data_IF_284238613157
#
_entry.id   IF_284238613157
#
_cell.length_a   1.000
_cell.length_b   1.000
_cell.length_c   1.000
_cell.angle_alpha   90.00
_cell.angle_beta   90.00
_cell.angle_gamma   90.00
#
_symmetry.space_group_name_H-M   'P 1'
#
loop_
_entity.id
_entity.type
_entity.pdbx_description
1 polymer ?
#
# COMPACT_ATOMS: atom_id res chain seq x y z
N UNK A 1 -16.67 -26.90 -46.46
CA UNK A 1 -18.01 -26.43 -45.51
C UNK A 1 -17.97 -26.16 -44.28
N UNK A 2 -17.73 -24.75 -43.87
CA UNK A 2 -18.69 -23.65 -43.41
C UNK A 2 -19.79 -24.60 -42.25
N UNK A 3 -20.28 -23.79 -41.25
CA UNK A 3 -20.25 -22.63 -40.90
C UNK A 3 -20.07 -22.18 -39.46
N UNK A 4 -19.11 -20.63 -39.49
CA UNK A 4 -18.79 -19.47 -39.33
C UNK A 4 -20.44 -19.48 -39.25
N UNK A 5 -20.60 -19.32 -37.53
CA UNK A 5 -22.31 -18.73 -36.93
C UNK A 5 -22.38 -19.22 -35.93
N UNK A 6 -21.22 -18.78 -34.82
CA UNK A 6 -22.20 -19.04 -33.27
C UNK A 6 -20.97 -17.78 -32.72
N UNK A 7 -20.64 -16.67 -33.01
CA UNK A 7 -20.57 -15.59 -31.96
C UNK A 7 -21.26 -14.58 -32.12
N UNK A 8 -21.68 -14.04 -30.38
CA UNK A 8 -22.18 -13.39 -29.83
C UNK A 8 -23.06 -13.84 -28.21
N UNK A 9 -22.38 -14.08 -27.58
CA UNK A 9 -23.12 -13.71 -26.05
C UNK A 9 -22.24 -13.55 -25.14
N UNK A 10 -20.69 -14.04 -25.15
CA UNK A 10 -19.90 -13.86 -23.70
C UNK A 10 -18.72 -13.29 -24.72
N UNK A 11 -19.01 -12.11 -24.15
CA UNK A 11 -17.73 -11.29 -24.04
C UNK A 11 -17.79 -9.82 -23.06
N UNK A 12 -18.55 -9.59 -22.38
CA UNK A 12 -17.86 -8.01 -21.39
C UNK A 12 -17.80 -8.29 -20.07
N UNK A 13 -16.61 -6.93 -20.36
CA UNK A 13 -16.46 -6.64 -18.64
C UNK A 13 -15.01 -7.26 -18.15
N UNK A 14 -13.69 -7.10 -19.28
CA UNK A 14 -12.57 -6.67 -18.43
C UNK A 14 -12.15 -6.26 -19.40
N UNK A 15 -11.77 -4.65 -19.76
CA UNK A 15 -10.31 -4.03 -20.80
C UNK A 15 -10.72 -2.74 -20.72
N UNK A 16 -10.63 -2.20 -20.25
CA UNK A 16 -10.42 -0.50 -20.76
C UNK A 16 -9.21 -0.04 -19.89
N UNK A 17 -8.45 -0.22 -20.69
CA UNK A 17 -7.20 0.35 -20.01
C UNK A 17 -6.78 1.36 -21.07
N UNK A 18 -7.20 2.71 -21.46
CA UNK A 18 -6.64 3.30 -21.97
C UNK A 18 -5.41 3.42 -22.49
N UNK A 19 -4.64 3.83 -23.88
CA UNK A 19 -3.34 4.13 -24.35
C UNK A 19 -3.30 5.57 -23.86
N UNK A 20 -2.35 5.95 -23.11
CA UNK A 20 -1.74 6.71 -22.34
C UNK A 20 -0.57 8.09 -23.58
N UNK A 21 -1.21 8.31 -24.37
CA UNK A 21 -0.82 9.31 -25.09
C UNK A 21 0.11 10.84 -24.35
N UNK A 22 1.23 10.70 -23.55
CA UNK A 22 1.45 11.61 -23.06
C UNK A 22 2.05 12.43 -24.00
N UNK A 23 1.17 13.85 -23.59
CA UNK A 23 1.43 15.22 -24.44
C UNK A 23 2.03 15.94 -23.39
N UNK A 24 3.30 15.98 -23.24
CA UNK A 24 3.97 17.27 -22.10
C UNK A 24 3.60 18.55 -21.97
N UNK A 25 2.11 19.02 -21.74
CA UNK A 25 1.56 19.82 -21.40
C UNK A 25 2.55 20.46 -19.94
N UNK A 26 2.97 21.34 -19.73
CA UNK A 26 3.59 22.10 -18.50
C UNK A 26 2.14 22.13 -17.80
N UNK A 27 1.85 21.87 -17.37
CA UNK A 27 0.11 21.71 -16.81
C UNK A 27 0.52 22.38 -15.68
N UNK A 28 0.38 23.72 -15.33
CA UNK A 28 0.42 24.09 -14.21
C UNK A 28 -0.36 24.34 -12.86
N UNK A 29 0.45 23.56 -11.83
CA UNK A 29 -0.04 23.03 -10.88
C UNK A 29 -1.53 23.66 -10.56
N UNK A 30 -3.17 22.29 -10.63
CA UNK A 30 -4.40 23.22 -10.26
C UNK A 30 -4.30 23.75 -9.01
N UNK A 31 -4.57 24.76 -9.08
CA UNK A 31 -4.96 26.20 -7.49
C UNK A 31 -5.73 25.15 -6.61
N UNK A 32 -5.33 24.87 -5.58
CA UNK A 32 -5.56 24.25 -4.37
C UNK A 32 -7.41 24.51 -4.04
N UNK A 33 -7.71 25.56 -4.26
CA UNK A 33 -9.94 26.46 -4.41
C UNK A 33 -10.01 25.54 -5.44
N UNK A 34 -9.52 25.07 -6.78
CA UNK A 34 -10.37 24.58 -7.80
C UNK A 34 -10.34 22.95 -7.74
N UNK A 35 -10.00 22.46 -6.28
CA UNK A 35 -9.58 21.43 -6.00
C UNK A 35 -11.05 20.78 -5.46
N UNK A 36 -12.18 20.19 -6.01
CA UNK A 36 -13.63 19.51 -5.77
C UNK A 36 -13.69 18.30 -6.17
N UNK A 37 -14.51 17.55 -5.09
CA UNK A 37 -15.05 16.61 -5.43
C UNK A 37 -16.23 16.39 -4.76
N UNK A 38 -17.80 16.54 -5.69
CA UNK A 38 -19.29 16.07 -5.24
C UNK A 38 -19.03 14.69 -4.23
N UNK A 39 -18.07 13.32 -4.08
CA UNK A 39 -18.46 12.52 -3.68
C UNK A 39 -18.43 12.94 -2.35
N UNK A 40 -17.29 13.50 -2.06
CA UNK A 40 -17.61 13.75 -0.38
C UNK A 40 -18.71 15.01 0.80
N UNK A 41 -19.66 15.06 -0.81
CA UNK A 41 -20.76 15.80 -0.26
C UNK A 41 -21.76 15.10 0.77
N UNK A 42 -22.68 15.53 1.81
CA UNK A 42 -23.19 14.61 2.73
C UNK A 42 -23.96 14.04 2.11
N UNK A 43 -24.73 14.02 1.43
CA UNK A 43 -25.85 13.43 0.39
C UNK A 43 -25.08 12.15 0.26
N UNK A 44 -24.48 12.87 -0.66
CA UNK A 44 -22.96 11.36 -1.61
C UNK A 44 -22.01 10.20 -0.76
N UNK A 45 -22.15 10.96 0.63
CA UNK A 45 -21.38 9.95 1.34
C UNK A 45 -22.47 9.41 2.46
N UNK A 46 -23.89 9.39 2.64
CA UNK A 46 -25.04 8.99 3.31
C UNK A 46 -25.55 7.91 2.36
N UNK A 47 -25.51 8.42 1.22
CA UNK A 47 -25.93 7.27 -0.22
C UNK A 47 -24.93 6.60 -0.10
N UNK A 48 -23.60 6.46 -0.16
CA UNK A 48 -22.81 5.61 -0.49
C UNK A 48 -22.55 4.55 0.62
N UNK A 49 -22.63 5.21 2.11
CA UNK A 49 -22.55 4.24 3.24
C UNK A 49 -23.83 3.82 3.21
N UNK A 50 -24.92 3.73 3.01
CA UNK A 50 -26.17 3.15 3.00
C UNK A 50 -26.04 1.64 1.58
N UNK A 51 -25.61 2.49 0.27
CA UNK A 51 -25.42 1.43 -0.37
C UNK A 51 -24.48 -0.06 0.17
N UNK A 52 -23.07 0.78 0.61
CA UNK A 52 -21.93 0.05 1.21
C UNK A 52 -22.37 -1.03 1.89
N UNK A 53 -23.59 -0.95 3.56
CA UNK A 53 -23.88 -1.31 4.19
C UNK A 53 -24.75 -2.36 3.56
N UNK A 54 -26.17 -1.94 2.83
CA UNK A 54 -27.33 -2.35 2.73
C UNK A 54 -27.32 -3.39 1.86
N UNK A 55 -27.11 -3.11 0.88
CA UNK A 55 -27.18 -3.69 -0.99
C UNK A 55 -25.68 -4.66 -0.86
N UNK A 56 -24.66 -3.82 -1.04
CA UNK A 56 -23.71 -5.10 -0.99
C UNK A 56 -22.62 -5.66 0.09
N UNK A 57 -23.05 -5.72 1.20
CA UNK A 57 -22.82 -6.29 2.29
C UNK A 57 -23.86 -6.98 2.93
N UNK A 58 -24.96 -6.38 3.27
CA UNK A 58 -26.31 -7.28 4.13
C UNK A 58 -26.96 -7.91 3.48
N UNK A 59 -27.14 -7.44 1.84
CA UNK A 59 -28.37 -8.14 1.20
C UNK A 59 -27.44 -9.55 0.56
N UNK A 60 -26.23 -9.05 0.27
CA UNK A 60 -25.27 -10.12 -0.27
C UNK A 60 -25.64 -11.38 0.74
N UNK A 61 -24.65 -11.22 1.73
CA UNK A 61 -24.70 -12.08 3.04
C UNK A 61 -26.19 -12.54 3.44
N UNK A 62 -27.45 -12.57 3.36
CA UNK A 62 -28.28 -12.92 3.37
C UNK A 62 -28.60 -14.37 2.41
N UNK A 63 -28.19 -14.14 1.19
CA UNK A 63 -27.78 -15.42 0.22
C UNK A 63 -27.13 -16.52 0.61
N UNK A 64 -27.56 -17.57 -0.62
CA UNK A 64 -26.75 -18.34 -0.66
C UNK A 64 -25.43 -18.38 -1.72
N UNK A 65 -24.02 -18.44 -1.17
CA UNK A 65 -23.24 -18.56 -2.40
C UNK A 65 -23.78 -19.30 -3.49
N UNK A 66 -23.42 -19.23 -4.97
CA UNK A 66 -23.76 -20.03 -6.12
C UNK A 66 -22.86 -19.80 -7.03
N UNK A 67 -22.15 -19.93 -8.30
CA UNK A 67 -21.57 -19.81 -9.12
C UNK A 67 -21.99 -18.38 -10.01
N UNK A 68 -23.33 -18.10 -9.69
CA UNK A 68 -23.79 -16.98 -10.62
C UNK A 68 -23.79 -15.83 -9.57
N UNK A 69 -23.48 -15.81 -8.26
CA UNK A 69 -23.40 -14.90 -7.61
C UNK A 69 -22.21 -14.43 -6.57
N UNK A 70 -21.04 -15.14 -6.93
CA UNK A 70 -20.20 -15.00 -5.67
C UNK A 70 -19.40 -14.05 -6.09
N UNK A 71 -19.22 -13.40 -7.10
CA UNK A 71 -18.48 -12.24 -7.16
C UNK A 71 -19.10 -10.34 -6.38
N UNK A 72 -20.34 -11.09 -6.55
CA UNK A 72 -21.36 -10.39 -4.66
C UNK A 72 -20.38 -10.68 -3.38
N UNK A 73 -19.96 -11.63 -3.14
CA UNK A 73 -19.51 -12.19 -1.82
C UNK A 73 -18.17 -11.76 -1.71
N UNK A 74 -17.89 -11.56 -2.87
CA UNK A 74 -15.95 -11.04 -3.25
C UNK A 74 -16.38 -9.52 -3.02
N UNK A 75 -17.04 -8.86 -3.74
CA UNK A 75 -17.21 -7.75 -3.37
C UNK A 75 -17.70 -7.38 -1.78
N UNK A 76 -18.37 -7.61 -1.61
CA UNK A 76 -18.79 -7.38 0.05
C UNK A 76 -17.41 -7.81 1.36
N UNK A 77 -16.42 -8.73 0.57
CA UNK A 77 -15.59 -8.76 1.84
C UNK A 77 -14.32 -8.14 1.38
N UNK A 78 -14.39 -7.19 -0.22
CA UNK A 78 -13.17 -6.32 -0.36
C UNK A 78 -14.33 -4.82 0.73
N UNK A 79 -15.66 -4.59 0.61
CA UNK A 79 -16.35 -3.86 1.16
C UNK A 79 -15.86 -3.96 2.96
N UNK A 80 -16.01 -4.83 3.48
CA UNK A 80 -15.90 -5.28 4.63
C UNK A 80 -14.22 -4.95 5.02
N UNK A 81 -13.38 -5.09 4.27
CA UNK A 81 -11.89 -4.96 4.32
C UNK A 81 -11.68 -3.33 4.59
N UNK A 82 -11.70 -2.63 3.42
CA UNK A 82 -11.26 -1.15 3.38
C UNK A 82 -12.17 -0.67 3.80
N UNK A 83 -13.54 -0.91 4.22
CA UNK A 83 -14.16 0.07 5.34
C UNK A 83 -14.45 -0.62 7.14
N UNK A 84 -13.99 -1.41 7.36
CA UNK A 84 -13.47 -2.05 8.74
C UNK A 84 -15.17 -2.38 9.05
N UNK A 85 -15.98 -2.87 8.64
CA UNK A 85 -17.09 -2.88 8.63
C UNK A 85 -17.48 -4.20 9.62
N UNK A 86 -17.99 -4.19 11.00
CA UNK A 86 -18.29 -5.17 11.44
C UNK A 86 -19.20 -5.44 11.94
N UNK A 87 -19.97 -6.61 12.73
CA UNK A 87 -21.70 -7.07 13.12
C UNK A 87 -21.42 -8.10 13.38
N UNK A 88 -21.98 -8.78 14.10
CA UNK A 88 -22.85 -10.26 13.96
C UNK A 88 -23.17 -11.04 12.95
N UNK A 89 -24.13 -10.10 11.64
CA UNK A 89 -24.50 -10.22 10.68
C UNK A 89 -23.94 -10.60 9.43
N UNK A 90 -22.37 -9.64 9.74
CA UNK A 90 -21.28 -9.87 9.14
C UNK A 90 -20.27 -11.12 9.32
N UNK A 91 -19.81 -11.22 10.74
CA UNK A 91 -19.49 -12.60 11.05
C UNK A 91 -19.73 -13.65 10.53
N UNK A 92 -21.43 -13.76 11.15
CA UNK A 92 -22.19 -14.84 10.52
C UNK A 92 -21.92 -15.36 8.99
N UNK A 93 -21.91 -13.82 8.24
CA UNK A 93 -22.16 -14.32 6.75
C UNK A 93 -20.63 -14.72 6.27
N UNK A 94 -19.28 -13.95 6.89
CA UNK A 94 -17.64 -14.70 6.60
C UNK A 94 -18.10 -16.07 6.89
N UNK A 95 -18.37 -16.62 8.31
CA UNK A 95 -18.25 -18.33 8.68
C UNK A 95 -19.19 -19.05 7.77
N UNK A 96 -20.39 -18.33 6.83
CA UNK A 96 -21.04 -19.05 5.78
C UNK A 96 -19.98 -19.51 4.84
N UNK A 97 -18.93 -18.21 4.65
CA UNK A 97 -18.11 -18.34 3.41
C UNK A 97 -16.97 -19.89 3.82
N UNK A 98 -16.65 -19.41 5.15
CA UNK A 98 -15.85 -20.77 5.39
C UNK A 98 -16.28 -21.88 5.20
N UNK A 99 -17.66 -22.32 5.39
CA UNK A 99 -18.19 -23.83 5.27
C UNK A 99 -18.22 -24.07 3.89
N UNK A 100 -18.64 -23.31 3.10
CA UNK A 100 -18.17 -23.85 1.60
C UNK A 100 -17.04 -23.39 0.95
N UNK A 101 -15.40 -23.05 1.89
CA UNK A 101 -14.21 -22.22 1.40
C UNK A 101 -13.84 -22.87 0.26
N UNK A 102 -13.79 -24.67 -0.07
CA UNK A 102 -13.17 -25.49 -0.36
C UNK A 102 -13.99 -24.94 -2.00
N UNK A 103 -15.53 -24.83 -2.35
CA UNK A 103 -16.08 -24.77 -3.35
C UNK A 103 -16.23 -23.25 -3.94
N UNK A 104 -15.58 -22.58 -3.31
CA UNK A 104 -15.75 -20.95 -3.26
C UNK A 104 -14.62 -20.55 -5.03
N UNK A 105 -14.58 -19.57 -5.81
CA UNK A 105 -13.81 -19.21 -6.92
C UNK A 105 -13.04 -18.77 -5.97
N UNK A 106 -11.46 -18.86 -6.37
CA UNK A 106 -10.14 -18.13 -5.95
C UNK A 106 -9.95 -16.86 -5.15
N UNK A 107 -10.83 -15.85 -5.94
CA UNK A 107 -10.80 -14.06 -5.91
C UNK A 107 -11.89 -14.30 -4.27
N UNK A 108 -12.60 -15.05 -4.58
CA UNK A 108 -13.64 -14.87 -3.20
C UNK A 108 -13.02 -15.14 -1.68
N UNK A 109 -12.25 -16.40 -2.23
CA UNK A 109 -11.19 -17.08 -0.85
C UNK A 109 -10.40 -15.88 -0.48
N UNK A 110 -9.46 -15.21 -1.44
CA UNK A 110 -8.90 -14.09 -1.62
C UNK A 110 -9.50 -13.28 -0.51
N UNK A 111 -10.47 -12.85 -0.95
CA UNK A 111 -11.33 -11.81 -0.30
C UNK A 111 -11.90 -11.63 1.09
N UNK A 112 -12.22 -12.99 1.57
CA UNK A 112 -12.74 -13.42 2.53
C UNK A 112 -11.46 -13.69 3.40
N UNK A 113 -10.10 -14.25 3.01
CA UNK A 113 -8.84 -14.09 3.88
C UNK A 113 -8.61 -12.47 4.14
N UNK A 114 -8.97 -11.77 3.85
CA UNK A 114 -8.37 -10.28 3.27
C UNK A 114 -9.07 -9.72 4.69
N UNK A 115 -10.62 -9.86 4.48
CA UNK A 115 -11.70 -9.39 5.28
C UNK A 115 -11.45 -9.94 6.65
N UNK A 116 -11.48 -11.16 7.10
CA UNK A 116 -11.54 -11.70 8.30
C UNK A 116 -9.88 -11.24 9.09
N UNK A 117 -9.31 -10.87 8.15
CA UNK A 117 -7.90 -10.59 8.89
C UNK A 117 -7.80 -9.13 9.06
N UNK A 118 -8.37 -8.03 8.52
CA UNK A 118 -9.12 -6.99 8.28
C UNK A 118 -9.40 -6.54 10.18
N UNK A 119 -10.88 -7.27 10.08
CA UNK A 119 -12.12 -6.98 10.39
C UNK A 119 -11.93 -8.17 12.31
N UNK A 120 -11.71 -9.20 11.84
CA UNK A 120 -11.65 -10.32 13.13
C UNK A 120 -9.81 -10.91 12.96
N UNK A 121 -9.18 -10.43 14.01
CA UNK A 121 -8.07 -10.79 13.60
C UNK A 121 -7.58 -12.29 14.11
N UNK A 122 -8.38 -12.77 15.13
CA UNK A 122 -8.13 -13.62 16.30
C UNK A 122 -9.31 -14.49 16.73
N UNK A 123 -10.11 -14.26 15.58
CA UNK A 123 -11.62 -14.91 15.59
C UNK A 123 -11.67 -16.42 15.20
N UNK A 124 -11.31 -16.49 13.74
CA UNK A 124 -11.45 -17.04 12.53
C UNK A 124 -10.06 -18.41 12.64
N UNK A 125 -9.52 -18.54 14.09
CA UNK A 125 -8.61 -19.22 14.21
C UNK A 125 -8.20 -20.54 13.27
N UNK A 126 -9.29 -21.34 13.56
CA UNK A 126 -9.55 -22.89 13.10
C UNK A 126 -9.92 -22.83 11.88
N UNK A 127 -10.83 -22.15 11.28
CA UNK A 127 -11.28 -22.02 9.59
C UNK A 127 -10.15 -21.33 8.83
N UNK A 128 -9.06 -20.60 9.47
CA UNK A 128 -7.69 -20.47 8.52
C UNK A 128 -7.22 -21.29 9.04
N UNK A 129 -6.67 -21.93 9.88
CA UNK A 129 -6.13 -22.98 10.18
C UNK A 129 -6.12 -24.48 9.23
N UNK A 130 -7.49 -24.70 9.02
CA UNK A 130 -8.04 -25.79 8.08
C UNK A 130 -7.74 -25.42 6.56
N UNK A 131 -8.36 -23.66 6.41
CA UNK A 131 -7.73 -23.33 5.19
C UNK A 131 -5.82 -23.15 4.76
N UNK A 132 -5.00 -22.95 5.67
CA UNK A 132 -3.84 -23.25 5.62
C UNK A 132 -3.02 -24.99 5.41
N UNK A 133 -4.32 -25.96 5.94
CA UNK A 133 -3.61 -27.29 6.10
C UNK A 133 -4.03 -27.80 4.43
N UNK A 134 -4.67 -27.08 3.74
CA UNK A 134 -5.38 -27.53 2.49
C UNK A 134 -5.58 -26.66 1.58
N UNK A 135 -4.28 -25.66 1.70
CA UNK A 135 -4.10 -24.11 0.60
C UNK A 135 -3.29 -25.39 -0.71
N UNK A 136 -3.61 -25.06 -2.01
CA UNK A 136 -3.15 -25.12 -3.19
C UNK A 136 -2.30 -24.44 -3.56
N UNK A 137 -2.54 -22.82 -3.17
CA UNK A 137 -2.19 -21.33 -4.31
C UNK A 137 -1.42 -20.74 -2.87
N UNK A 138 -0.43 -20.42 -3.25
CA UNK A 138 0.97 -20.29 -2.62
C UNK A 138 0.05 -18.70 -1.46
N UNK A 139 -0.15 -18.04 -2.64
CA UNK A 139 -0.99 -16.52 -1.91
C UNK A 139 -2.24 -17.07 -0.90
N UNK A 140 -2.64 -18.10 -1.01
CA UNK A 140 -4.07 -18.50 -0.09
C UNK A 140 -3.15 -18.63 1.33
N UNK A 141 -2.46 -19.87 0.80
CA UNK A 141 -1.61 -20.33 2.19
C UNK A 141 -0.77 -18.99 2.53
N UNK A 142 -0.24 -18.38 2.18
CA UNK A 142 0.70 -17.55 2.67
C UNK A 142 -0.43 -16.17 3.42
N UNK A 143 -1.57 -15.53 3.13
CA UNK A 143 -2.51 -14.90 3.58
C UNK A 143 -3.05 -15.85 5.06
N UNK A 144 -3.07 -17.34 5.03
CA UNK A 144 -3.42 -17.78 5.89
C UNK A 144 -2.18 -18.17 7.02
N UNK A 145 -0.96 -18.09 6.41
CA UNK A 145 0.17 -17.85 7.40
C UNK A 145 0.22 -16.74 8.25
N UNK A 146 0.28 -15.75 7.36
CA UNK A 146 0.13 -14.46 8.18
C UNK A 146 -0.83 -14.19 9.31
N UNK A 147 -1.80 -15.03 8.82
CA UNK A 147 -3.32 -14.79 10.14
C UNK A 147 -3.00 -15.21 11.55
N UNK A 148 -1.98 -16.78 10.97
CA UNK A 148 -2.32 -17.53 12.34
C UNK A 148 -0.88 -17.16 13.00
N UNK A 149 0.12 -16.56 12.29
CA UNK A 149 1.03 -16.08 12.97
C UNK A 149 1.09 -14.25 13.55
N UNK A 150 0.36 -14.22 13.09
CA UNK A 150 -0.43 -12.93 13.92
C UNK A 150 -0.59 -12.45 15.21
N UNK A 151 -1.34 -13.62 15.44
CA UNK A 151 -1.66 -14.46 16.49
C UNK A 151 -0.83 -14.93 17.39
N UNK A 152 -0.06 -16.18 16.71
CA UNK A 152 0.78 -16.60 17.76
C UNK A 152 2.10 -16.27 17.06
N UNK A 153 3.41 -15.62 17.26
CA UNK A 153 4.76 -15.25 16.59
C UNK A 153 5.96 -16.26 17.37
N UNK A 154 5.26 -17.14 17.76
CA UNK A 154 6.35 -17.87 18.83
C UNK A 154 7.26 -18.85 17.65
N UNK A 155 8.29 -19.32 18.10
CA UNK A 155 8.85 -20.16 17.32
C UNK A 155 8.42 -21.46 16.63
N UNK A 156 7.83 -22.37 17.79
CA UNK A 156 7.13 -23.41 17.62
C UNK A 156 6.15 -23.40 16.33
N UNK A 157 5.19 -22.25 16.27
CA UNK A 157 4.25 -21.97 15.05
C UNK A 157 4.84 -21.62 13.83
N UNK A 158 5.83 -20.37 14.22
CA UNK A 158 6.36 -20.24 12.95
C UNK A 158 7.49 -21.59 11.94
N UNK A 159 7.65 -22.64 13.35
CA UNK A 159 7.99 -23.79 12.54
C UNK A 159 6.98 -24.48 12.06
N UNK A 160 5.94 -24.74 12.36
CA UNK A 160 4.55 -25.50 12.14
C UNK A 160 4.09 -24.92 10.44
N UNK A 161 4.13 -23.91 10.77
CA UNK A 161 3.77 -22.81 9.05
C UNK A 161 5.06 -23.26 8.15
N UNK A 162 6.21 -23.30 8.83
CA UNK A 162 7.12 -23.30 7.68
C UNK A 162 7.24 -25.03 7.06
N UNK A 163 7.01 -25.87 7.89
CA UNK A 163 6.71 -27.59 7.60
C UNK A 163 5.40 -27.90 6.69
N UNK A 164 4.21 -27.45 7.09
CA UNK A 164 3.36 -27.09 5.90
C UNK A 164 3.48 -26.60 4.81
N UNK A 165 4.55 -25.22 4.75
CA UNK A 165 4.77 -24.76 3.31
C UNK A 165 5.42 -25.96 2.63
N UNK A 166 6.73 -26.38 3.28
CA UNK A 166 7.22 -27.14 2.48
C UNK A 166 6.84 -28.60 1.92
N UNK A 167 5.66 -28.99 2.78
CA UNK A 167 4.74 -30.15 2.53
C UNK A 167 3.87 -29.89 1.72
N UNK A 168 3.66 -28.90 1.13
CA UNK A 168 2.66 -28.47 0.14
C UNK A 168 3.16 -27.54 -0.79
N UNK A 169 4.00 -27.27 -0.59
CA UNK A 169 5.09 -26.64 -1.89
C UNK A 169 6.24 -26.98 -2.03
N UNK A 170 6.72 -28.30 -2.66
CA UNK A 170 7.95 -28.58 -2.73
C UNK A 170 8.93 -27.78 -3.99
N UNK A 171 9.95 -26.88 -3.63
CA UNK A 171 10.01 -26.25 -4.20
C UNK A 171 9.54 -24.94 -3.89
N UNK A 172 9.11 -24.45 -2.64
CA UNK A 172 9.00 -22.96 -2.24
C UNK A 172 9.70 -21.85 -2.44
N UNK A 173 11.30 -22.00 -2.43
CA UNK A 173 12.18 -21.34 -2.55
C UNK A 173 12.62 -20.30 -3.79
N UNK A 174 11.86 -21.38 -4.87
CA UNK A 174 11.43 -20.81 -6.14
C UNK A 174 10.38 -19.85 -6.35
N UNK A 175 9.58 -19.78 -5.57
CA UNK A 175 8.26 -19.15 -5.52
C UNK A 175 8.64 -17.44 -4.58
N UNK A 176 8.66 -16.82 -5.22
CA UNK A 176 9.18 -15.63 -4.37
C UNK A 176 8.50 -14.89 -3.38
N UNK A 177 6.93 -15.39 -3.64
CA UNK A 177 5.97 -14.84 -2.26
C UNK A 177 5.75 -15.70 -0.94
N UNK A 178 6.73 -17.13 -1.49
CA UNK A 178 6.76 -17.95 -0.23
C UNK A 178 7.98 -17.80 0.60
N UNK A 179 9.47 -17.88 -0.86
CA UNK A 179 10.87 -17.38 0.08
C UNK A 179 10.45 -16.03 1.18
N UNK A 180 9.64 -15.04 0.73
CA UNK A 180 9.35 -13.97 1.19
C UNK A 180 8.98 -13.94 2.52
N UNK A 181 7.60 -14.66 2.47
CA UNK A 181 7.28 -15.46 3.84
C UNK A 181 7.75 -16.14 4.64
N UNK A 182 8.76 -16.80 4.06
CA UNK A 182 9.46 -17.42 4.97
C UNK A 182 10.48 -16.87 5.94
N UNK A 183 11.17 -15.58 5.14
CA UNK A 183 11.80 -14.47 5.73
C UNK A 183 11.32 -13.65 6.97
N UNK A 184 10.20 -13.63 6.53
CA UNK A 184 9.02 -12.78 7.27
C UNK A 184 8.88 -13.23 8.54
N UNK A 185 8.24 -14.81 8.81
CA UNK A 185 8.52 -15.55 9.32
C UNK A 185 9.51 -15.87 10.69
N UNK A 186 10.85 -15.60 10.10
CA UNK A 186 11.91 -16.06 10.59
C UNK A 186 12.34 -14.72 11.29
N UNK A 187 12.57 -13.35 10.49
CA UNK A 187 13.30 -12.60 10.94
C UNK A 187 12.40 -10.96 11.46
N UNK A 188 11.05 -11.02 11.14
CA UNK A 188 10.40 -10.22 11.92
C UNK A 188 10.57 -9.60 12.96
N UNK A 189 10.24 -10.32 14.54
CA UNK A 189 10.48 -9.72 15.61
C UNK A 189 12.03 -9.71 15.68
N UNK A 190 12.82 -10.07 14.85
CA UNK A 190 14.14 -9.10 15.64
C UNK A 190 14.03 -7.82 14.74
N UNK A 191 13.73 -7.53 13.33
CA UNK A 191 13.69 -6.79 12.62
C UNK A 191 12.53 -5.90 13.51
N UNK A 192 12.09 -5.81 14.06
CA UNK A 192 10.92 -4.72 15.08
C UNK A 192 11.88 -4.11 15.97
N UNK A 193 12.93 -5.04 16.49
CA UNK A 193 13.80 -3.90 17.68
C UNK A 193 15.13 -3.90 16.96
N UNK A 194 15.47 -3.74 15.80
CA UNK A 194 17.11 -3.52 15.06
C UNK A 194 16.63 -2.28 14.35
N UNK A 195 17.60 -1.82 14.97
CA UNK A 195 17.84 0.49 14.91
C UNK A 195 18.32 0.83 13.58
N UNK A 196 17.64 1.17 13.40
CA UNK A 196 17.99 1.73 11.75
C UNK A 196 19.39 2.58 11.52
N UNK A 197 20.43 2.14 10.61
CA UNK A 197 21.20 2.97 9.95
C UNK A 197 20.96 4.69 10.08
N UNK A 198 21.76 5.18 10.09
CA UNK A 198 22.25 6.94 10.30
C UNK A 198 21.21 7.33 9.15
N UNK A 199 20.76 8.54 9.50
CA UNK A 199 19.87 8.96 8.72
C UNK A 199 20.37 10.02 8.09
N UNK A 200 21.33 10.05 8.47
CA UNK A 200 22.23 11.56 8.34
C UNK A 200 23.45 10.91 7.13
N UNK A 201 23.46 9.67 7.03
CA UNK A 201 24.37 9.35 5.23
C UNK A 201 23.72 9.27 4.56
N UNK A 202 21.97 8.79 4.78
CA UNK A 202 21.09 8.89 3.51
C UNK A 202 20.82 9.73 3.16
N UNK A 203 20.82 11.05 3.87
CA UNK A 203 20.35 12.46 3.15
C UNK A 203 21.67 12.79 2.49
N UNK A 204 23.17 12.68 2.98
CA UNK A 204 23.91 13.33 2.24
C UNK A 204 24.41 12.58 0.84
N UNK A 205 24.23 11.13 0.99
CA UNK A 205 24.07 10.42 -0.29
C UNK A 205 23.23 10.92 -1.54
N UNK A 206 21.95 11.40 -0.81
CA UNK A 206 21.19 11.48 -1.77
C UNK A 206 21.38 13.15 -2.39
N UNK A 207 22.14 14.07 -1.05
CA UNK A 207 22.34 15.47 -1.80
C UNK A 207 23.90 15.07 -2.57
N UNK A 208 24.56 14.13 -2.66
CA UNK A 208 25.74 13.62 -3.32
C UNK A 208 25.38 13.53 -4.76
N UNK A 209 24.28 13.02 -4.41
CA UNK A 209 23.33 12.40 -5.97
C UNK A 209 22.87 13.44 -6.56
N UNK A 210 22.61 14.42 -5.97
CA UNK A 210 21.51 15.67 -6.35
C UNK A 210 20.79 15.03 -6.80
N UNK A 211 19.64 14.17 -6.14
CA UNK A 211 18.69 13.67 -6.50
C UNK A 211 17.57 14.83 -5.07
N UNK A 212 16.76 15.11 -6.12
CA UNK A 212 14.99 15.33 -5.14
C UNK A 212 14.59 13.82 -4.53
N UNK A 213 14.12 14.19 -2.84
CA UNK A 213 13.79 12.94 -2.16
C UNK A 213 12.83 13.32 -1.38
N UNK A 214 11.90 12.38 -1.22
CA UNK A 214 10.92 12.48 -0.56
C UNK A 214 10.70 11.42 0.81
N UNK A 215 11.29 11.18 2.04
CA UNK A 215 11.34 10.40 3.01
C UNK A 215 10.08 10.19 3.58
N UNK A 216 9.26 9.17 3.62
CA UNK A 216 8.27 8.82 4.72
C UNK A 216 8.30 8.01 5.72
N UNK A 217 8.81 8.38 6.84
CA UNK A 217 8.96 8.10 8.07
C UNK A 217 7.65 7.64 8.86
N UNK A 218 8.05 6.57 9.20
CA UNK A 218 6.67 5.29 9.81
C UNK A 218 6.92 4.45 10.96
N UNK A 219 5.87 4.32 11.58
CA UNK A 219 6.33 3.28 12.42
C UNK A 219 6.76 2.12 12.21
N UNK A 220 6.69 0.54 12.57
CA UNK A 220 6.73 -0.27 12.37
C UNK A 220 5.05 -1.32 12.40
N UNK A 221 4.54 -0.51 13.89
CA UNK A 221 3.37 -0.45 13.68
C UNK A 221 2.09 0.30 12.87
N UNK A 222 2.02 0.22 12.00
CA UNK A 222 1.48 0.63 11.07
C UNK A 222 0.19 1.10 11.05
N UNK A 223 -0.70 1.02 12.64
CA UNK A 223 -1.47 1.27 12.63
C UNK A 223 -1.76 2.86 13.66
N UNK A 224 -0.36 3.61 13.50
CA UNK A 224 0.26 5.05 13.93
C UNK A 224 0.75 5.65 12.71
N UNK A 225 0.12 6.82 12.40
CA UNK A 225 1.01 7.51 11.40
C UNK A 225 1.90 8.34 11.22
N UNK A 226 2.57 7.78 10.06
CA UNK A 226 3.78 8.65 9.92
C UNK A 226 4.41 10.13 9.44
N UNK A 227 5.04 10.48 8.96
CA UNK A 227 5.18 11.91 8.59
C UNK A 227 6.15 11.73 7.35
N UNK A 228 5.84 12.55 6.44
CA UNK A 228 6.80 13.01 5.10
C UNK A 228 7.47 13.86 4.78
N UNK A 229 8.81 14.39 4.64
CA UNK A 229 10.02 15.47 4.50
C UNK A 229 10.06 15.37 3.05
N UNK A 230 10.46 16.55 2.37
CA UNK A 230 10.80 16.40 1.24
C UNK A 230 12.94 17.24 1.20
N UNK A 231 13.39 16.65 0.38
CA UNK A 231 14.60 16.86 -0.04
C UNK A 231 14.89 17.19 -1.39
N UNK A 232 15.64 18.55 -1.26
CA UNK A 232 15.70 18.92 -2.61
C UNK A 232 16.98 18.84 -3.01
N UNK A 233 17.09 18.61 -4.53
CA UNK A 233 18.81 18.29 -5.17
C UNK A 233 19.86 18.86 -4.46
N UNK A 234 19.23 20.15 -4.00
CA UNK A 234 21.01 20.16 -3.42
C UNK A 234 21.19 20.19 -1.97
N UNK A 235 20.32 19.56 -1.65
CA UNK A 235 20.77 18.06 -0.24
C UNK A 235 19.46 19.29 0.71
N UNK A 236 19.07 20.48 0.71
CA UNK A 236 18.43 21.24 1.82
C UNK A 236 16.78 20.67 1.77
N UNK A 237 16.79 21.01 2.82
CA UNK A 237 15.00 20.47 3.33
C UNK A 237 14.25 21.45 3.26
N UNK A 238 12.88 21.00 2.85
CA UNK A 238 11.84 22.02 2.61
C UNK A 238 11.35 23.00 3.91
N UNK A 239 11.27 24.15 3.82
CA UNK A 239 10.95 25.14 5.25
C UNK A 239 10.10 26.05 4.79
N UNK A 240 8.94 25.85 5.79
CA UNK A 240 8.58 27.62 5.20
C UNK A 240 8.95 28.87 5.56
N UNK A 241 8.88 29.93 5.11
CA UNK A 241 9.24 30.82 5.09
C UNK A 241 10.26 32.02 6.62
N UNK A 242 9.17 31.30 7.70
CA UNK A 242 9.61 31.71 8.90
C UNK A 242 10.96 30.28 9.30
N UNK A 243 11.29 29.16 8.40
CA UNK A 243 12.09 28.67 8.63
C UNK A 243 11.92 27.20 9.34
N UNK A 244 10.63 27.06 9.65
CA UNK A 244 10.35 25.66 10.04
C UNK A 244 10.38 24.57 8.91
N UNK A 245 10.96 23.40 9.10
CA UNK A 245 10.61 22.74 8.23
C UNK A 245 9.29 21.90 8.24
N UNK A 246 9.17 22.14 6.45
CA UNK A 246 7.72 21.42 5.73
C UNK A 246 7.41 19.69 6.61
N UNK A 247 6.32 19.58 6.90
CA UNK A 247 6.41 18.30 7.05
C UNK A 247 4.86 17.66 6.61
N UNK A 248 4.65 16.66 6.57
CA UNK A 248 3.42 16.37 5.67
C UNK A 248 2.59 14.78 6.75
N UNK A 249 1.61 14.67 6.77
CA UNK A 249 1.24 13.71 7.83
C UNK A 249 0.58 12.53 6.86
N UNK A 250 1.09 11.27 6.84
CA UNK A 250 1.17 10.01 5.98
C UNK A 250 1.08 9.01 6.51
N UNK A 251 0.08 7.88 6.01
CA UNK A 251 -0.35 6.34 6.63
C UNK A 251 -0.02 5.60 5.52
N UNK A 252 0.99 4.64 5.85
CA UNK A 252 1.71 3.53 5.06
C UNK A 252 1.04 2.30 5.62
N UNK A 253 -0.39 2.61 5.74
CA UNK A 253 -1.29 1.13 6.25
C UNK A 253 -1.78 0.94 5.31
N UNK A 254 -2.13 -0.17 4.66
CA UNK A 254 -3.71 -1.11 4.20
C UNK A 254 -4.77 -0.96 4.60
N UNK A 255 -6.01 -0.91 4.24
CA UNK A 255 -7.19 -1.10 4.87
C UNK A 255 -7.52 -2.73 6.13
N UNK A 256 -6.69 -3.71 5.47
CA UNK A 256 -6.65 -5.03 6.14
C UNK A 256 -5.23 -5.20 6.83
N UNK A 257 -4.45 -4.20 6.58
CA UNK A 257 -2.85 -4.20 7.45
C UNK A 257 -2.08 -5.66 6.89
N UNK A 258 -2.46 -6.07 5.94
CA UNK A 258 -1.72 -7.62 5.78
C UNK A 258 -0.55 -7.25 5.14
N UNK A 259 0.84 -8.37 5.27
CA UNK A 259 2.08 -7.84 5.54
C UNK A 259 2.58 -7.32 3.70
N UNK A 260 3.83 -6.66 3.81
CA UNK A 260 3.83 -6.17 2.50
C UNK A 260 3.74 -6.73 1.42
N UNK A 261 4.89 -7.98 1.53
CA UNK A 261 4.31 -8.89 0.59
C UNK A 261 3.45 -9.81 -0.19
N UNK A 262 2.20 -9.34 0.38
CA UNK A 262 0.50 -9.80 0.09
C UNK A 262 0.24 -8.32 -0.89
N UNK A 263 -0.29 -8.77 -1.75
CA UNK A 263 -1.26 -7.65 -2.50
C UNK A 263 -1.86 -7.26 -1.80
N UNK A 264 -2.68 -5.81 -2.04
CA UNK A 264 -3.18 -4.90 -1.06
C UNK A 264 -2.78 -4.67 0.71
N UNK A 265 -1.33 -5.05 0.89
CA UNK A 265 -1.12 -5.41 2.21
C UNK A 265 -0.14 -3.74 2.43
N UNK A 266 0.07 -3.83 3.66
CA UNK A 266 0.98 -2.22 3.65
C UNK A 266 2.03 -2.02 3.22
N UNK A 267 2.40 -0.83 3.10
CA UNK A 267 3.13 -0.24 2.09
C UNK A 267 4.58 -0.62 2.67
N UNK A 268 5.30 -1.43 1.83
CA UNK A 268 6.84 -1.80 1.54
C UNK A 268 7.84 -1.09 2.61
N UNK A 269 8.87 -0.91 2.79
CA UNK A 269 10.10 -0.60 3.38
C UNK A 269 10.70 -0.44 1.84
N UNK A 270 11.64 0.49 1.25
CA UNK A 270 12.56 0.81 0.98
C UNK A 270 12.63 1.95 -0.23
N UNK A 271 12.86 1.65 -1.24
CA UNK A 271 12.77 2.93 -2.18
C UNK A 271 11.58 2.81 -3.38
N UNK A 272 11.13 3.73 -4.03
CA UNK A 272 10.60 3.92 -5.16
C UNK A 272 10.91 5.17 -5.73
N UNK A 273 10.62 4.59 -6.89
CA UNK A 273 10.91 5.93 -7.83
C UNK A 273 9.71 6.80 -8.75
N UNK A 274 10.22 8.15 -8.21
CA UNK A 274 8.53 9.22 -9.09
C UNK A 274 9.06 9.21 -10.10
N UNK A 275 7.86 8.89 -10.60
CA UNK A 275 7.52 9.29 -12.40
C UNK A 275 6.75 10.26 -12.59
N UNK A 276 6.66 10.92 -11.67
CA UNK A 276 5.64 12.52 -11.77
C UNK A 276 4.58 12.49 -11.04
N UNK A 277 3.75 13.83 -11.34
CA UNK A 277 2.08 13.69 -10.78
C UNK A 277 1.28 13.42 -11.67
N UNK A 278 0.11 13.21 -11.26
CA UNK A 278 -1.55 12.91 -12.12
C UNK A 278 -2.34 13.11 -10.87
N UNK A 279 -3.55 13.26 -11.34
CA UNK A 279 -4.93 13.35 -11.21
C UNK A 279 -5.84 12.50 -11.20
N UNK A 280 -6.07 11.29 -10.26
CA UNK A 280 -7.06 10.46 -10.70
C UNK A 280 -8.21 10.54 -10.53
N UNK A 281 -8.86 9.70 -11.77
CA UNK A 281 -10.64 9.41 -11.66
C UNK A 281 -11.20 8.79 -10.90
N UNK A 282 -10.65 7.95 -10.28
CA UNK A 282 -10.70 7.01 -8.72
C UNK A 282 -11.48 8.01 -7.75
N UNK A 283 -13.00 7.99 -7.83
CA UNK A 283 -13.68 9.23 -6.99
C UNK A 283 -12.95 8.58 -5.23
N UNK A 284 -12.86 7.67 -4.75
CA UNK A 284 -12.10 7.17 -3.41
C UNK A 284 -11.06 7.83 -3.16
N UNK A 285 -10.03 7.92 -4.48
CA UNK A 285 -8.52 8.84 -4.49
C UNK A 285 -8.82 10.01 -4.56
N UNK A 286 -9.44 10.30 -5.51
CA UNK A 286 -9.98 11.94 -4.99
C UNK A 286 -9.58 12.84 -6.18
N UNK A 287 -9.67 13.82 -6.40
CA UNK A 287 -8.88 14.70 -7.52
C UNK A 287 -7.61 15.50 -7.18
N UNK A 288 -7.01 15.05 -5.79
CA UNK A 288 -5.89 16.33 -5.45
C UNK A 288 -4.81 15.19 -6.08
N UNK A 289 -4.14 16.37 -6.87
CA UNK A 289 -2.54 15.57 -7.46
C UNK A 289 -2.00 14.38 -6.38
N UNK A 290 -1.68 13.75 -7.04
CA UNK A 290 -0.97 12.09 -6.01
C UNK A 290 0.20 12.25 -7.19
N UNK A 291 2.03 11.43 -6.17
CA UNK A 291 2.62 11.11 -7.23
C UNK A 291 2.62 9.78 -7.41
N UNK A 292 3.05 9.02 -8.85
CA UNK A 292 2.91 8.01 -9.51
C UNK A 292 4.20 7.46 -8.98
N UNK A 293 4.40 6.06 -8.50
CA UNK A 293 5.35 5.93 -7.64
C UNK A 293 5.72 4.25 -8.32
N UNK A 294 6.79 4.08 -8.79
CA UNK A 294 6.95 2.68 -8.98
C UNK A 294 8.11 1.85 -8.76
N UNK A 295 7.83 0.54 -8.24
CA UNK A 295 9.10 -0.45 -7.84
C UNK A 295 9.88 -0.69 -8.84
N UNK A 296 10.67 -1.95 -8.24
CA UNK A 296 11.32 -2.65 -8.97
C UNK A 296 10.57 -3.79 -9.79
N UNK A 297 10.88 -4.19 -11.21
CA UNK A 297 10.32 -5.24 -11.60
C UNK A 297 8.61 -4.99 -12.44
N UNK A 298 8.33 -3.69 -11.65
CA UNK A 298 6.64 -3.00 -12.34
C UNK A 298 6.68 -2.76 -13.64
N UNK A 299 7.99 -2.23 -14.24
CA UNK A 299 8.36 -1.44 -15.94
C UNK A 299 9.34 -1.66 -16.24
N UNK A 300 10.32 -1.01 -16.67
CA UNK A 300 11.50 -0.74 -17.72
C UNK A 300 12.69 -0.04 -16.56
N UNK A 301 13.32 -0.89 -16.42
CA UNK A 301 14.53 -0.48 -15.62
C UNK A 301 14.99 0.64 -15.90
N UNK A 302 15.44 1.13 -16.56
CA UNK A 302 15.52 2.38 -17.35
C UNK A 302 14.56 3.49 -16.51
N UNK A 303 13.17 3.83 -16.89
CA UNK A 303 12.22 4.15 -16.14
C UNK A 303 11.99 3.82 -14.52
N UNK A 304 13.09 3.06 -13.64
CA UNK A 304 13.15 2.66 -12.25
C UNK A 304 14.01 3.59 -12.33
N UNK A 305 15.33 3.22 -12.56
CA UNK A 305 16.31 3.64 -12.51
C UNK A 305 16.45 5.43 -12.95
N UNK A 306 15.67 5.80 -13.26
CA UNK A 306 15.64 7.46 -13.84
C UNK A 306 16.91 7.81 -15.30
N UNK A 307 17.56 6.10 -16.18
CA UNK A 307 17.99 6.58 -16.81
C UNK A 307 18.04 7.52 -18.00
N UNK A 308 18.47 8.33 -18.97
CA UNK A 308 17.92 8.74 -20.04
C UNK A 308 17.73 7.76 -20.81
N UNK A 309 16.69 7.53 -21.92
CA UNK A 309 16.16 7.24 -23.08
C UNK A 309 17.04 6.74 -23.77
N UNK A 310 17.96 7.88 -24.00
CA UNK A 310 19.25 7.45 -25.18
C UNK A 310 20.37 6.60 -24.58
N UNK A 311 20.01 5.88 -23.34
CA UNK A 311 21.04 4.71 -22.64
C UNK A 311 20.20 3.81 -22.75
N UNK A 312 20.42 2.70 -23.72
CA UNK A 312 20.51 1.29 -23.56
C UNK A 312 20.52 0.47 -22.35
N UNK A 313 19.52 -0.29 -22.18
CA UNK A 313 19.67 -1.26 -20.71
C UNK A 313 20.38 -2.09 -20.94
N UNK A 314 21.18 -2.66 -20.24
CA UNK A 314 22.45 -3.51 -19.92
C UNK A 314 21.34 -4.76 -19.35
N UNK A 315 20.61 -5.82 -20.09
CA UNK A 315 20.55 -7.02 -19.65
C UNK A 315 21.06 -7.97 -18.03
N UNK A 316 22.72 -7.54 -18.62
CA UNK A 316 23.30 -8.36 -17.79
C UNK A 316 23.74 -8.13 -16.10
N UNK A 317 23.48 -6.68 -16.28
CA UNK A 317 23.19 -6.30 -14.37
C UNK A 317 22.76 -6.19 -13.84
N UNK A 318 22.84 -6.65 -12.53
CA UNK A 318 22.97 -7.08 -11.22
C UNK A 318 21.89 -6.10 -10.62
N UNK A 319 20.47 -6.39 -11.09
CA UNK A 319 19.51 -5.34 -10.44
C UNK A 319 19.35 -5.06 -9.57
N UNK A 320 19.44 -6.13 -8.35
CA UNK A 320 19.71 -5.79 -7.20
C UNK A 320 20.48 -5.41 -6.53
N UNK A 321 21.78 -5.55 -6.80
CA UNK A 321 22.84 -4.60 -6.61
C UNK A 321 23.07 -3.07 -7.17
N UNK A 322 22.24 -2.52 -8.06
CA UNK A 322 21.70 -1.50 -8.74
C UNK A 322 20.76 -0.92 -7.80
N UNK A 323 19.75 -1.32 -7.08
CA UNK A 323 18.93 -1.19 -6.07
C UNK A 323 19.67 -0.51 -5.48
N UNK A 324 20.68 -1.63 -4.52
CA UNK A 324 20.85 -1.39 -3.55
C UNK A 324 22.09 0.28 -3.30
N UNK A 325 22.54 0.55 -4.65
CA UNK A 325 23.66 1.76 -5.31
C UNK A 325 22.66 3.06 -4.93
N UNK A 326 21.24 2.81 -4.61
CA UNK A 326 20.41 4.23 -4.45
C UNK A 326 20.73 4.29 -2.62
N UNK A 327 21.06 3.90 -2.16
CA UNK A 327 21.88 3.99 -0.74
C UNK A 327 23.06 3.92 -0.59
N UNK A 328 23.32 4.39 0.68
CA UNK A 328 25.10 4.21 0.96
C UNK A 328 24.71 2.84 1.89
N UNK A 329 26.03 2.55 1.55
CA UNK A 329 26.98 0.97 2.28
C UNK A 329 26.20 0.88 3.24
N UNK A 330 26.38 1.15 4.58
CA UNK A 330 25.34 1.29 5.79
C UNK A 330 23.87 1.22 6.22
N UNK A 331 23.10 1.48 4.49
CA UNK A 331 21.90 1.41 4.32
C UNK A 331 21.52 0.16 3.67
N UNK A 332 22.51 0.03 2.48
CA UNK A 332 22.19 -1.46 1.60
C UNK A 332 22.37 -2.35 2.41
N UNK A 333 22.96 -3.06 3.25
CA UNK A 333 22.98 -3.64 4.55
C UNK A 333 21.37 -4.07 5.09
N UNK A 334 21.02 -3.00 5.31
CA UNK A 334 19.67 -3.24 6.20
C UNK A 334 18.55 -3.63 5.70
N UNK A 335 18.59 -5.15 5.99
CA UNK A 335 17.72 -5.97 4.85
C UNK A 335 16.28 -5.63 5.19
N UNK A 336 15.63 -4.14 5.69
CA UNK A 336 14.25 -4.00 5.60
C UNK A 336 13.90 -2.92 4.43
N UNK A 337 15.40 -2.43 3.89
CA UNK A 337 15.00 -1.88 2.49
C UNK A 337 15.02 -2.34 1.58
N UNK A 338 15.26 -4.22 1.76
CA UNK A 338 14.00 -4.52 0.54
C UNK A 338 13.04 -4.55 0.31
N UNK A 339 12.42 -4.94 1.00
CA UNK A 339 10.94 -5.35 1.28
C UNK A 339 10.38 -4.43 -0.30
N UNK A 340 10.55 -3.04 -0.20
CA UNK A 340 9.79 -2.57 -1.57
C UNK A 340 10.61 -3.79 -3.48
N UNK A 341 11.86 -3.80 -3.25
CA UNK A 341 12.55 -4.99 -4.11
C UNK A 341 11.72 -6.49 -4.09
N UNK A 342 11.70 -6.93 -2.85
CA UNK A 342 10.96 -8.30 -2.75
C UNK A 342 9.33 -8.03 -3.17
N UNK A 343 8.92 -7.07 -2.78
CA UNK A 343 7.07 -6.90 -3.32
C UNK A 343 6.86 -6.69 -4.73
N UNK A 344 7.54 -5.98 -5.26
CA UNK A 344 8.16 -5.20 -6.97
C UNK A 344 8.20 -7.16 -7.63
N UNK A 345 9.58 -7.63 -7.11
CA UNK A 345 10.02 -9.00 -7.62
C UNK A 345 8.16 -9.96 -7.42
N UNK A 346 8.05 -10.06 -6.01
CA UNK A 346 6.35 -11.03 -5.97
C UNK A 346 5.09 -10.62 -7.04
N UNK A 347 5.48 -9.20 -7.59
CA UNK A 347 4.55 -8.98 -8.68
C UNK A 347 3.53 -8.31 -7.93
N UNK A 348 3.98 -7.47 -6.89
CA UNK A 348 2.92 -5.68 -6.50
C UNK A 348 3.16 -4.34 -7.19
N UNK A 349 2.37 -4.55 -7.72
CA UNK A 349 2.40 -2.79 -7.91
C UNK A 349 1.15 -1.92 -7.89
N UNK A 350 1.58 -0.80 -8.65
CA UNK A 350 0.15 0.40 -8.28
C UNK A 350 0.50 1.67 -7.02
N UNK A 351 1.26 1.01 -6.29
CA UNK A 351 1.53 1.47 -5.17
C UNK A 351 1.61 3.18 -5.41
N UNK A 352 0.90 3.92 -5.21
CA UNK A 352 0.93 5.51 -5.24
C UNK A 352 1.07 6.19 -3.62
N UNK A 353 1.33 7.28 -3.74
CA UNK A 353 1.28 8.17 -2.51
C UNK A 353 0.15 9.62 -3.32
N UNK A 354 -0.92 9.41 -2.46
CA UNK A 354 -2.12 10.45 -2.99
C UNK A 354 -3.38 10.43 -1.23
N UNK A 355 -4.23 11.45 -1.73
CA UNK A 355 -4.86 12.10 -1.26
C UNK A 355 -6.41 10.61 -1.00
N UNK A 356 -7.50 11.32 -0.41
CA UNK A 356 -8.66 10.50 -0.19
C UNK A 356 -9.63 11.07 -0.01
N UNK A 357 -10.55 10.72 -0.48
CA UNK A 357 -12.16 11.35 -0.33
C UNK A 357 -12.95 10.73 0.58
N UNK A 358 -12.00 9.45 0.62
CA UNK A 358 -13.25 8.65 1.92
C UNK A 358 -13.10 8.89 3.25
N UNK A 359 -14.97 8.69 3.59
CA UNK A 359 -14.98 9.07 4.98
C UNK A 359 -14.00 8.77 6.41
N UNK A 360 -13.41 9.49 6.80
CA UNK A 360 -12.72 9.16 8.03
C UNK A 360 -13.29 8.60 9.06
N UNK A 361 -14.58 8.81 9.12
CA UNK A 361 -15.47 8.31 10.38
C UNK A 361 -15.37 7.30 10.20
N UNK A 362 -15.62 6.54 9.23
CA UNK A 362 -15.48 4.65 9.09
C UNK A 362 -14.41 3.96 10.10
N UNK A 363 -13.40 4.76 10.67
CA UNK A 363 -12.06 4.71 11.52
C UNK A 363 -11.91 5.68 12.85
N UNK A 364 -13.30 6.54 13.18
CA UNK A 364 -13.08 7.50 13.88
C UNK A 364 -12.57 6.73 15.97
N UNK A 365 -12.29 5.20 15.79
CA UNK A 365 -11.91 4.49 16.89
C UNK A 365 -10.74 4.30 17.18
N UNK A 366 -9.86 4.34 15.97
CA UNK A 366 -8.68 3.65 15.47
C UNK A 366 -7.74 4.90 15.64
N UNK A 367 -6.37 4.10 15.93
CA UNK A 367 -5.32 4.84 16.70
C UNK A 367 -4.71 6.04 15.17
N UNK A 368 -4.99 5.71 14.00
CA UNK A 368 -4.67 6.88 13.07
C UNK A 368 -5.64 7.44 12.61
N UNK A 369 -6.87 7.72 13.27
CA UNK A 369 -7.84 8.80 12.33
C UNK A 369 -7.23 10.02 12.94
N UNK A 370 -7.49 10.75 11.83
CA UNK A 370 -8.85 11.17 10.94
C UNK A 370 -7.93 10.59 9.45
N UNK A 371 -7.19 9.71 9.48
CA UNK A 371 -6.13 9.29 8.29
C UNK A 371 -7.22 8.14 7.79
N UNK A 372 -7.33 8.10 6.58
CA UNK A 372 -8.14 6.66 6.15
C UNK A 372 -7.20 5.39 5.54
N UNK A 373 -6.84 4.77 5.90
CA UNK A 373 -6.12 3.51 4.82
C UNK A 373 -6.94 3.03 3.68
N UNK A 374 -5.53 2.76 2.67
CA UNK A 374 -6.25 2.55 0.86
C UNK A 374 -5.91 1.03 0.76
N UNK A 375 -5.81 0.37 -0.59
CA UNK A 375 -5.58 -1.01 -0.91
C UNK A 375 -3.97 -1.12 -0.94
N UNK A 376 -3.19 -0.26 0.19
CA UNK A 376 -1.81 -0.60 0.26
C UNK A 376 -0.62 0.85 -0.34
N UNK A 377 -1.22 1.94 -0.75
CA UNK A 377 -0.83 2.90 -1.47
C UNK A 377 -0.68 3.78 0.38
N UNK A 378 0.32 4.49 0.29
CA UNK A 378 0.59 6.17 0.96
C UNK A 378 -0.34 6.83 1.12
N UNK A 379 -1.12 6.80 1.92
CA UNK A 379 -2.11 7.75 2.04
C UNK A 379 -1.93 9.29 2.68
N UNK A 380 -2.33 10.49 2.67
CA UNK A 380 -1.83 11.53 2.65
C UNK A 380 -3.06 12.07 3.69
N UNK A 381 -2.97 12.84 4.75
CA UNK A 381 -4.10 13.21 5.04
C UNK A 381 -4.83 14.52 4.68
N UNK A 382 -6.51 13.75 3.86
CA UNK A 382 -7.24 15.00 3.61
C UNK A 382 -8.45 15.24 4.41
N UNK A 383 -8.74 16.24 4.26
CA UNK A 383 -10.34 16.94 5.02
C UNK A 383 -10.98 17.71 3.94
N UNK A 384 -12.11 17.39 3.89
CA UNK A 384 -13.18 17.76 2.94
C UNK A 384 -14.46 18.53 3.79
N UNK A 385 -14.81 20.01 2.85
CA UNK A 385 -16.24 20.67 3.44
C UNK A 385 -17.59 20.06 2.52
N UNK A 386 -17.83 18.90 3.75
CA UNK A 386 -19.31 17.81 3.68
C UNK A 386 -20.40 18.68 2.60
N UNK A 387 -20.70 20.46 3.11
CA UNK A 387 -21.76 21.02 2.10
C UNK A 387 -21.70 21.43 0.93
N UNK A 388 -20.15 21.40 0.45
CA UNK A 388 -19.70 22.30 -0.72
C UNK A 388 -18.59 21.57 -1.79
N UNK A 389 -18.16 20.08 -0.77
CA UNK A 389 -17.14 19.83 -1.17
C UNK A 389 -15.90 19.56 -1.79
N UNK A 390 -16.04 21.41 -1.68
CA UNK A 390 -14.20 22.01 -1.37
C UNK A 390 -12.98 20.94 -0.16
N UNK A 391 -11.87 21.21 -0.72
CA UNK A 391 -10.67 20.53 0.20
C UNK A 391 -10.50 21.82 1.29
N UNK A 392 -10.59 21.20 2.14
CA UNK A 392 -10.51 21.99 3.55
C UNK A 392 -8.97 21.90 4.24
N UNK A 393 -7.90 20.68 4.41
CA UNK A 393 -6.67 20.41 4.55
C UNK A 393 -6.57 19.04 3.57
N UNK A 394 -5.13 19.18 2.64
CA UNK A 394 -4.69 18.04 2.71
C UNK A 394 -2.95 18.27 2.51
N UNK A 395 -2.90 17.10 3.70
CA UNK A 395 -1.10 17.53 3.40
C UNK A 395 -0.75 16.49 1.89
N UNK A 396 -1.12 15.85 1.20
CA UNK A 396 -0.95 15.23 -0.23
C UNK A 396 -0.58 16.63 -1.34
N UNK A 397 -1.94 17.69 -0.90
CA UNK A 397 -1.50 19.04 -1.97
C UNK A 397 -0.79 19.68 -1.96
N UNK A 398 -0.17 19.70 0.07
CA UNK A 398 1.28 20.43 0.16
C UNK A 398 2.46 20.00 -0.18
N UNK A 399 2.57 18.10 0.20
CA UNK A 399 3.69 17.27 -0.20
C UNK A 399 3.90 17.73 -2.00
N UNK A 400 2.90 17.60 -2.94
CA UNK A 400 3.38 17.68 -4.40
C UNK A 400 3.47 18.63 -4.64
N UNK A 401 2.94 20.35 -3.79
CA UNK A 401 3.40 21.39 -4.49
C UNK A 401 4.64 22.05 -3.93
N UNK A 402 5.16 21.24 -2.51
CA UNK A 402 6.71 21.02 -1.76
C UNK A 402 7.39 20.72 -2.56
N UNK A 403 7.40 19.15 -3.52
CA UNK A 403 8.23 18.52 -4.21
C UNK A 403 8.13 19.25 -5.46
N UNK A 404 7.53 19.67 -6.34
CA UNK A 404 7.10 20.48 -7.25
C UNK A 404 7.92 21.99 -7.39
N UNK A 405 8.43 22.67 -5.85
CA UNK A 405 8.72 24.03 -5.68
C UNK A 405 10.05 24.08 -6.66
N UNK A 406 10.66 23.31 -6.98
CA UNK A 406 11.95 23.01 -7.36
C UNK A 406 12.08 22.44 -8.85
N UNK A 407 13.39 22.83 -9.58
CA UNK A 407 13.00 22.09 -11.20
C UNK A 407 13.00 20.18 -10.84
N UNK A 408 12.30 19.57 -12.15
CA UNK A 408 12.51 18.09 -12.44
C UNK A 408 10.91 17.63 -11.57
N UNK A 409 10.23 16.46 -12.26
CA UNK A 409 8.73 16.22 -11.79
C UNK A 409 9.60 14.66 -11.19
N UNK A 410 10.62 14.24 -11.45
CA UNK A 410 11.10 12.65 -11.28
C UNK A 410 12.21 12.89 -9.76
N UNK A 411 12.20 12.01 -8.91
CA UNK A 411 13.07 11.78 -7.92
C UNK A 411 12.97 10.57 -6.86
N UNK A 412 13.11 9.70 -6.07
CA UNK A 412 13.18 8.67 -5.27
C UNK A 412 12.03 9.17 -4.04
N UNK A 413 10.99 8.47 -3.81
CA UNK A 413 10.20 8.10 -2.30
C UNK A 413 10.73 7.23 -1.42
N UNK A 414 11.74 7.30 -0.46
CA UNK A 414 12.00 6.45 0.54
C UNK A 414 10.66 5.99 1.86
N UNK A 415 10.51 5.23 1.77
CA UNK A 415 9.50 4.63 2.67
C UNK A 415 10.51 3.83 3.95
N UNK A 416 10.48 4.07 5.28
CA UNK A 416 11.43 3.64 6.64
C UNK A 416 10.42 4.03 7.60
N UNK A 417 10.98 2.33 8.25
CA UNK A 417 10.34 2.49 9.56
C UNK A 417 11.61 2.84 10.28
N UNK A 418 11.09 3.86 11.30
CA UNK A 418 11.91 4.72 12.68
C UNK A 418 12.10 3.32 13.46
N UNK A 419 11.59 2.73 14.21
CA UNK A 419 11.22 1.78 15.36
C UNK A 419 9.86 1.60 15.90
N UNK A 420 9.62 0.18 16.56
CA UNK A 420 8.34 0.16 16.99
C UNK A 420 7.34 0.67 18.36
N UNK A 421 7.68 2.13 18.36
CA UNK A 421 7.35 2.54 19.14
C UNK A 421 5.48 3.03 18.87
N UNK A 422 4.59 2.80 20.24
CA UNK A 422 2.90 2.30 20.01
C UNK A 422 2.70 3.50 20.16
N UNK A 423 3.11 4.52 19.41
CA UNK A 423 2.51 5.85 19.46
C UNK A 423 3.11 6.34 17.26
N UNK A 424 2.07 7.46 16.89
CA UNK A 424 2.19 8.40 15.50
C UNK A 424 4.09 8.63 15.86
N UNK A 425 4.49 9.14 14.72
CA UNK A 425 6.17 9.92 14.60
C UNK A 425 5.27 11.22 14.64
N UNK A 426 6.32 11.99 15.65
CA UNK A 426 6.13 13.28 15.71
C UNK A 426 6.82 14.17 15.38
N UNK A 427 6.66 15.50 14.91
CA UNK A 427 7.55 16.68 14.14
C UNK A 427 8.79 16.54 15.10
N UNK A 428 8.57 16.76 16.59
CA UNK A 428 9.92 16.66 17.12
C UNK A 428 10.95 15.43 16.50
N UNK A 429 10.65 14.02 16.71
CA UNK A 429 11.17 13.22 15.93
C UNK A 429 11.98 13.79 14.74
N UNK A 430 11.45 13.88 13.86
CA UNK A 430 11.82 14.54 12.40
C UNK A 430 12.92 15.39 12.55
N UNK A 431 12.62 16.29 13.66
CA UNK A 431 12.99 17.78 13.57
C UNK A 431 14.80 17.58 14.32
N UNK A 432 14.65 16.31 15.30
CA UNK A 432 15.87 16.38 15.84
C UNK A 432 17.00 15.27 14.48
N UNK A 433 16.08 14.68 13.99
CA UNK A 433 16.71 14.03 12.58
C UNK A 433 17.68 15.03 11.70
N UNK A 434 16.36 16.09 11.42
CA UNK A 434 17.08 16.93 10.28
C UNK A 434 17.89 17.82 10.80
N UNK A 435 17.62 18.68 11.97
CA UNK A 435 18.83 19.03 13.23
C UNK A 435 20.40 18.76 13.21
N UNK A 436 20.43 17.64 13.57
CA UNK A 436 21.83 16.77 13.14
C UNK A 436 22.63 16.38 12.08
N UNK A 437 21.62 16.09 10.71
CA UNK A 437 22.19 16.25 9.37
C UNK A 437 22.74 17.95 9.03
N UNK A 438 21.65 18.73 9.40
CA UNK A 438 22.26 20.20 9.23
C UNK A 438 23.78 20.73 9.72
N UNK A 439 23.46 20.20 11.10
CA UNK A 439 24.64 20.56 12.16
C UNK A 439 26.30 19.71 11.76
N UNK A 440 26.20 18.78 10.70
CA UNK A 440 27.13 18.20 10.03
C UNK A 440 27.42 18.69 9.10
#
# INVERSE_FOLDING_TARGET
>A
MMNLNHYICIMKIWAVIILLISTAESVAQQRREDIFSSFVTYDKRMKFDHELRQRVVANTFAMEPDSSNEYRFESACNAISQYQLTGDSIKAGLQKLFNRYQQLEYDTRRALLEAVYAVYPDEFLTEVNTTLSNAVFPKLFAMSAAYLFRNDSSINNGNLIKISMVEQFPGYDTIPLLSELEKFINFRNQQLITNIPDLASLFRHNRNAKRKVIYSLQRWNRDYPGLAIVQYADGRFARHPDGRLMIFEQLARSASNLPYFITNGSTPQGVYSIQGGAVSRNQLIGPTPNFQLTMPYEGRWQQYFQTPDSIPWDSTRNVEAMYNQLMPSNWAGYAPMQEVFNAGKIGRTEIIAHGTTINPEYFKDKPYYPLTPTMGCLCAKELWNISNGRLLISEQYNLVSTFSATPGSKGLFFVINLNNQQKPVTRADIEAIVKRYEAE
#
